data_IF_078274914345
#
_entry.id   IF_078274914345
#
_cell.length_a   1.000
_cell.length_b   1.000
_cell.length_c   1.000
_cell.angle_alpha   90.00
_cell.angle_beta   90.00
_cell.angle_gamma   90.00
#
_symmetry.space_group_name_H-M   'P 1'
#
loop_
_entity.id
_entity.type
_entity.pdbx_description
1 polymer ?
#
# COMPACT_ATOMS: atom_id res chain seq x y z
N UNK A 1 -2.06 -6.57 19.87
CA UNK A 1 -1.66 -5.05 18.97
C UNK A 1 -0.43 -5.50 18.00
N UNK A 2 -0.30 -5.42 16.75
CA UNK A 2 0.80 -5.67 15.97
C UNK A 2 1.86 -5.01 16.69
N UNK A 3 3.06 -5.37 16.90
CA UNK A 3 4.30 -4.80 17.41
C UNK A 3 4.41 -3.75 16.27
N UNK A 4 4.44 -2.22 16.83
CA UNK A 4 4.90 -0.93 15.75
C UNK A 4 6.51 -1.21 16.09
N UNK A 5 7.10 -1.77 16.37
CA UNK A 5 8.59 -1.72 16.78
C UNK A 5 9.48 -1.66 15.20
N UNK A 6 8.64 -2.76 14.94
CA UNK A 6 8.82 -3.52 13.50
C UNK A 6 9.18 -1.87 13.01
N UNK A 7 8.14 -1.19 12.33
CA UNK A 7 7.55 0.03 11.39
C UNK A 7 8.53 0.88 12.22
N UNK A 8 8.74 1.68 13.37
CA UNK A 8 9.50 1.80 13.89
C UNK A 8 11.03 1.92 13.61
N UNK A 9 11.62 0.44 13.51
CA UNK A 9 12.83 0.32 12.85
C UNK A 9 12.79 0.64 11.77
N UNK A 10 12.05 0.40 10.77
CA UNK A 10 12.06 0.16 8.86
C UNK A 10 12.30 1.79 8.63
N UNK A 11 11.40 3.03 9.36
CA UNK A 11 11.78 4.16 9.31
C UNK A 11 12.65 4.85 10.18
N UNK A 12 13.62 4.33 11.13
CA UNK A 12 14.76 4.91 11.36
C UNK A 12 16.06 4.66 10.22
N UNK A 13 15.50 4.02 9.51
CA UNK A 13 16.28 3.47 8.31
C UNK A 13 16.32 5.26 7.44
N UNK A 14 17.46 5.84 7.21
CA UNK A 14 17.60 6.93 6.29
C UNK A 14 16.99 6.72 4.67
N UNK A 15 17.15 6.03 3.93
CA UNK A 15 16.12 5.39 3.02
C UNK A 15 14.77 5.00 3.23
N UNK A 16 14.08 5.23 4.02
CA UNK A 16 12.76 4.60 4.57
C UNK A 16 12.34 6.01 5.01
N UNK A 17 13.09 6.59 6.31
CA UNK A 17 12.40 7.61 6.71
C UNK A 17 11.79 8.84 5.97
N UNK A 18 12.23 9.42 4.78
CA UNK A 18 11.81 10.49 3.50
C UNK A 18 10.77 9.48 3.21
N UNK A 19 10.56 8.44 3.11
CA UNK A 19 9.32 8.16 2.23
C UNK A 19 7.79 8.86 2.36
N UNK A 20 6.90 9.68 1.88
CA UNK A 20 5.82 9.76 1.98
C UNK A 20 4.63 9.57 1.70
N UNK A 21 4.97 8.46 0.68
CA UNK A 21 3.64 7.46 0.20
C UNK A 21 4.00 6.06 0.39
N UNK A 22 3.44 5.12 1.21
CA UNK A 22 3.80 3.73 1.61
C UNK A 22 2.73 3.10 0.84
N UNK A 23 3.15 1.56 -0.11
CA UNK A 23 2.03 0.99 -0.61
C UNK A 23 2.04 -0.43 0.61
N UNK A 24 1.26 -0.64 1.13
CA UNK A 24 0.92 -2.03 2.31
C UNK A 24 0.09 -2.93 1.24
N UNK A 25 1.49 -4.24 0.64
CA UNK A 25 1.16 -5.18 0.03
C UNK A 25 1.15 -6.18 0.97
N UNK A 26 0.40 -7.62 1.62
CA UNK A 26 0.72 -8.71 1.97
C UNK A 26 0.42 -9.61 1.40
N UNK A 27 0.91 -10.70 1.23
CA UNK A 27 0.97 -11.83 0.68
C UNK A 27 -0.44 -12.84 1.25
N UNK A 28 -0.66 -14.03 1.02
CA UNK A 28 -1.54 -14.95 0.94
C UNK A 28 -1.42 -15.86 2.67
N UNK A 29 -0.74 -15.56 2.97
CA UNK A 29 -0.20 -16.57 3.88
C UNK A 29 -0.92 -16.42 5.18
N UNK A 30 -1.59 -16.27 6.01
CA UNK A 30 -2.84 -15.87 6.79
C UNK A 30 -3.69 -16.86 6.77
N UNK A 31 -4.31 -17.43 5.70
CA UNK A 31 -4.95 -18.92 5.69
C UNK A 31 -4.62 -19.73 5.98
N UNK A 32 -2.86 -20.02 5.53
CA UNK A 32 -1.77 -21.30 4.89
C UNK A 32 -1.71 -21.80 6.54
N UNK A 33 -1.62 -20.42 7.91
CA UNK A 33 -1.29 -20.46 9.18
C UNK A 33 -1.69 -21.61 9.78
N UNK A 34 -1.51 -22.33 10.87
CA UNK A 34 -2.21 -23.23 11.82
C UNK A 34 -1.75 -22.71 13.37
N UNK A 35 -3.06 -22.19 13.90
CA UNK A 35 -4.59 -22.00 13.20
C UNK A 35 -4.24 -20.64 12.10
N UNK A 36 -5.46 -20.98 11.28
CA UNK A 36 -5.63 -19.82 9.95
C UNK A 36 -6.01 -18.35 10.78
N UNK A 37 -5.33 -17.69 10.17
CA UNK A 37 -6.07 -15.96 10.61
C UNK A 37 -7.11 -15.80 10.24
N UNK A 38 -8.31 -15.39 11.00
CA UNK A 38 -9.66 -15.21 10.72
C UNK A 38 -9.34 -13.35 9.78
N UNK A 39 -10.07 -13.14 9.05
CA UNK A 39 -10.33 -11.72 7.97
C UNK A 39 -10.74 -11.01 9.02
N UNK A 40 -11.26 -10.72 10.26
CA UNK A 40 -11.65 -10.07 10.66
C UNK A 40 -10.03 -9.54 11.47
N UNK A 41 -9.37 -10.82 12.04
CA UNK A 41 -7.72 -10.42 12.69
C UNK A 41 -6.76 -9.62 11.35
N UNK A 42 -6.50 -10.15 10.46
CA UNK A 42 -6.10 -9.71 8.97
C UNK A 42 -6.28 -8.04 9.13
N UNK A 43 -7.67 -7.85 8.86
CA UNK A 43 -7.85 -5.80 8.78
C UNK A 43 -7.70 -5.03 9.57
N UNK A 44 -7.75 -6.00 11.29
CA UNK A 44 -7.29 -5.78 12.21
C UNK A 44 -5.92 -5.07 12.41
N UNK A 45 -5.37 -6.18 11.92
CA UNK A 45 -3.47 -5.63 11.63
C UNK A 45 -3.40 -5.07 10.80
N UNK A 46 -3.87 -4.97 9.86
CA UNK A 46 -3.38 -4.07 8.59
C UNK A 46 -4.01 -2.55 8.83
N UNK A 47 -5.42 -2.18 9.09
CA UNK A 47 -5.67 -0.64 10.33
C UNK A 47 -4.49 -0.72 10.96
N UNK A 48 -4.05 -1.14 12.06
CA UNK A 48 -2.97 -0.67 12.94
C UNK A 48 -1.70 -0.29 12.62
N UNK A 49 -1.48 -1.13 10.85
CA UNK A 49 -0.30 -0.68 10.29
C UNK A 49 -0.59 0.36 9.45
N UNK A 50 -1.88 0.78 8.97
CA UNK A 50 -2.11 1.98 8.19
C UNK A 50 -2.18 3.23 8.99
N UNK A 51 -2.79 2.82 10.36
CA UNK A 51 -3.11 3.95 11.56
C UNK A 51 -1.38 4.55 11.63
N UNK A 52 -0.63 3.60 12.24
CA UNK A 52 0.68 3.52 12.40
C UNK A 52 1.34 4.61 11.34
N UNK A 53 1.23 4.44 10.06
CA UNK A 53 1.56 5.34 9.01
C UNK A 53 0.96 6.67 8.80
N UNK A 54 -0.31 6.73 9.04
CA UNK A 54 -0.99 8.16 8.79
C UNK A 54 -0.91 8.59 10.09
N UNK A 55 -0.45 8.31 11.00
CA UNK A 55 0.13 9.22 12.41
C UNK A 55 1.34 9.70 12.36
N UNK A 56 2.41 8.99 11.19
CA UNK A 56 3.73 9.83 10.69
C UNK A 56 3.75 10.58 9.38
N UNK A 57 2.49 11.03 9.07
CA UNK A 57 2.11 12.23 8.33
C UNK A 57 2.40 11.13 6.71
N UNK A 58 1.96 9.72 6.49
CA UNK A 58 2.14 9.18 5.47
C UNK A 58 1.30 9.30 5.24
N UNK A 59 0.62 9.10 3.38
CA UNK A 59 -0.53 8.86 2.28
C UNK A 59 -0.24 7.29 2.13
N UNK A 60 -1.25 6.13 2.56
CA UNK A 60 -1.09 4.78 2.78
C UNK A 60 -2.00 4.22 1.67
N UNK A 61 -1.16 3.46 0.74
CA UNK A 61 -2.38 2.67 -0.18
C UNK A 61 -2.21 1.27 0.33
N UNK A 62 -3.38 0.35 0.38
CA UNK A 62 -3.54 -1.20 1.02
C UNK A 62 -4.04 -1.84 -0.58
N UNK A 63 -2.93 -2.74 -1.23
CA UNK A 63 -3.53 -3.82 -1.45
C UNK A 63 -4.17 -5.06 -1.04
N UNK A 64 -4.98 -5.81 -2.03
CA UNK A 64 -5.76 -6.58 -1.86
C UNK A 64 -4.64 -7.83 -1.85
N UNK A 65 -5.70 -8.85 -0.73
CA UNK A 65 -4.75 -9.82 -0.92
C UNK A 65 -4.48 -10.71 -2.10
N UNK A 66 -3.07 -10.87 -2.70
CA UNK A 66 -2.46 -11.23 -3.61
C UNK A 66 -2.09 -13.29 -3.68
N UNK A 67 -2.87 -14.25 -4.11
CA UNK A 67 -2.35 -15.50 -4.54
C UNK A 67 -2.05 -15.61 -6.18
N UNK A 68 -0.82 -16.04 -5.97
CA UNK A 68 -0.19 -16.56 -7.62
C UNK A 68 -1.44 -17.62 -8.30
N UNK A 69 -1.48 -18.48 -7.06
CA UNK A 69 -2.38 -19.61 -7.38
C UNK A 69 -3.57 -19.46 -7.23
N UNK A 70 -4.82 -18.98 -8.27
CA UNK A 70 -6.43 -19.26 -7.91
C UNK A 70 -7.16 -20.07 -7.78
N UNK A 71 -6.58 -21.33 -7.48
CA UNK A 71 -6.77 -22.80 -7.26
C UNK A 71 -7.13 -22.63 -5.75
N UNK A 72 -5.99 -21.70 -5.00
CA UNK A 72 -5.64 -21.60 -3.75
C UNK A 72 -6.43 -20.90 -2.81
N UNK A 73 -7.49 -20.06 -3.54
CA UNK A 73 -8.05 -18.80 -3.30
C UNK A 73 -9.57 -19.48 -2.47
N UNK A 74 -9.34 -19.21 -1.33
CA UNK A 74 -10.83 -19.47 -0.04
C UNK A 74 -11.48 -18.58 0.36
N UNK A 75 -12.48 -18.93 0.58
CA UNK A 75 -13.64 -17.89 1.22
C UNK A 75 -13.13 -16.77 1.94
N UNK A 76 -12.00 -17.06 2.58
CA UNK A 76 -11.18 -15.97 3.90
C UNK A 76 -10.63 -15.39 2.95
N UNK A 77 -10.29 -15.66 2.13
CA UNK A 77 -9.47 -14.54 0.96
C UNK A 77 -10.39 -13.85 0.61
N UNK A 78 -11.31 -14.00 -0.25
CA UNK A 78 -12.66 -13.52 -0.23
C UNK A 78 -13.27 -12.41 0.48
N UNK A 79 -13.15 -13.23 1.79
CA UNK A 79 -13.84 -11.87 3.10
C UNK A 79 -13.05 -10.93 3.35
N UNK A 80 -11.64 -11.62 3.08
CA UNK A 80 -10.51 -10.63 3.74
C UNK A 80 -10.40 -9.15 2.77
N UNK A 81 -10.06 -9.72 1.55
CA UNK A 81 -10.31 -8.70 0.07
C UNK A 81 -11.87 -7.42 0.32
N UNK A 82 -12.89 -8.22 0.49
CA UNK A 82 -13.85 -7.28 0.78
C UNK A 82 -13.94 -6.54 2.13
N UNK A 83 -13.54 -6.66 2.98
CA UNK A 83 -12.88 -6.10 4.51
C UNK A 83 -12.08 -4.98 3.93
N UNK A 84 -10.99 -5.55 2.90
CA UNK A 84 -10.22 -4.12 2.88
C UNK A 84 -10.48 -3.49 2.37
N UNK A 85 -11.36 -3.38 1.29
CA UNK A 85 -12.32 -2.14 0.15
C UNK A 85 -12.92 -1.65 0.98
N UNK A 86 -13.95 -2.42 2.13
CA UNK A 86 -14.56 -1.36 2.75
C UNK A 86 -14.23 -0.45 3.77
N UNK A 87 -13.00 -0.93 4.47
CA UNK A 87 -12.08 -0.42 5.23
C UNK A 87 -11.67 1.43 4.34
N UNK A 88 -11.28 1.06 3.38
CA UNK A 88 -10.55 2.16 2.26
C UNK A 88 -11.84 3.31 2.27
N UNK A 89 -12.54 2.55 1.72
CA UNK A 89 -14.16 3.48 1.58
C UNK A 89 -14.23 4.20 3.07
N UNK A 90 -14.73 3.60 3.90
CA UNK A 90 -14.54 4.26 5.23
C UNK A 90 -13.61 5.18 5.70
N UNK A 91 -12.98 4.98 5.15
CA UNK A 91 -11.50 6.56 5.53
C UNK A 91 -11.76 7.45 4.61
N UNK A 92 -12.04 7.35 3.37
CA UNK A 92 -12.43 8.57 2.04
C UNK A 92 -12.51 10.07 2.96
N UNK A 93 -12.96 9.90 3.70
CA UNK A 93 -13.42 11.40 4.72
C UNK A 93 -12.15 12.27 5.32
N UNK A 94 -11.37 11.03 6.19
CA UNK A 94 -10.39 11.47 6.76
C UNK A 94 -9.17 12.17 6.17
N UNK A 95 -8.64 13.17 6.62
CA UNK A 95 -7.16 13.80 6.47
C UNK A 95 -6.07 13.71 5.52
N UNK A 96 -6.16 12.26 5.99
CA UNK A 96 -5.13 11.40 5.01
C UNK A 96 -5.95 9.40 5.08
N UNK A 97 -6.88 9.62 3.72
CA UNK A 97 -7.58 8.70 3.61
C UNK A 97 -6.85 7.76 3.03
N UNK A 98 -7.28 6.34 3.59
CA UNK A 98 -6.25 5.31 3.48
C UNK A 98 -6.53 4.77 1.44
N UNK A 99 -6.16 4.63 0.56
CA UNK A 99 -6.64 4.35 -0.59
C UNK A 99 -6.44 2.85 -0.81
N UNK A 100 -7.40 2.57 -1.63
CA UNK A 100 -7.42 1.04 -2.28
C UNK A 100 -6.16 1.21 -3.09
N UNK A 101 -5.16 0.20 -2.74
CA UNK A 101 -4.12 0.18 -4.17
C UNK A 101 -5.22 -1.01 -5.18
N UNK A 102 -4.31 -1.23 -6.65
CA UNK A 102 -5.31 -1.84 -7.30
C UNK A 102 -5.36 -3.42 -6.89
N UNK A 103 -6.43 -3.81 -7.62
CA UNK A 103 -6.72 -5.12 -7.12
C UNK A 103 -5.80 -6.42 -7.93
N UNK A 104 -4.65 -6.49 -6.93
CA UNK A 104 -3.70 -7.41 -7.16
C UNK A 104 -4.58 -8.42 -7.34
N UNK A 105 -5.69 -8.92 -7.09
CA UNK A 105 -6.64 -10.06 -8.06
C UNK A 105 -7.10 -10.31 -9.34
N UNK A 106 -6.55 -9.43 -10.08
CA UNK A 106 -6.32 -9.70 -11.34
C UNK A 106 -5.61 -11.00 -12.04
N UNK A 107 -6.06 -10.97 -13.15
CA UNK A 107 -5.70 -12.41 -13.92
C UNK A 107 -4.22 -12.04 -14.18
N UNK A 108 -3.90 -11.10 -14.58
CA UNK A 108 -2.61 -10.98 -15.60
C UNK A 108 -1.39 -11.24 -14.61
N UNK A 109 -1.54 -10.86 -13.33
CA UNK A 109 -0.11 -11.07 -12.59
C UNK A 109 -0.05 -12.48 -11.85
N UNK A 110 -1.14 -13.21 -12.21
CA UNK A 110 -1.82 -14.96 -12.72
C UNK A 110 -1.25 -16.00 -13.48
N UNK A 111 -0.45 -15.19 -14.44
CA UNK A 111 -0.06 -15.78 -15.52
C UNK A 111 0.60 -17.36 -15.26
N UNK A 112 0.69 -18.10 -15.41
CA UNK A 112 1.90 -18.87 -15.11
C UNK A 112 3.41 -18.34 -15.93
N UNK A 113 3.66 -17.86 -16.77
CA UNK A 113 4.85 -16.83 -16.98
C UNK A 113 5.00 -15.56 -16.04
N UNK A 114 3.86 -15.33 -15.00
CA UNK A 114 4.18 -14.13 -13.46
C UNK A 114 4.84 -15.18 -12.44
N UNK A 115 4.84 -16.82 -12.27
CA UNK A 115 5.24 -17.26 -11.36
C UNK A 115 6.56 -17.91 -11.07
N UNK A 116 7.29 -17.92 -9.92
CA UNK A 116 8.80 -18.02 -9.82
C UNK A 116 8.70 -19.71 -10.16
N UNK A 117 9.97 -20.34 -9.91
CA UNK A 117 10.42 -21.87 -10.35
C UNK A 117 9.66 -22.33 -8.77
N UNK A 118 9.23 -21.63 -8.16
CA UNK A 118 8.56 -22.42 -6.98
C UNK A 118 7.17 -22.58 -6.97
N UNK A 119 6.62 -21.91 -7.95
CA UNK A 119 5.17 -22.13 -8.19
C UNK A 119 4.08 -21.43 -7.36
N UNK A 120 4.78 -20.64 -6.20
CA UNK A 120 3.95 -20.14 -5.28
C UNK A 120 4.40 -18.28 -5.19
N UNK A 121 5.98 -17.98 -5.73
CA UNK A 121 5.77 -16.73 -5.22
C UNK A 121 5.98 -15.71 -6.80
N UNK A 122 5.45 -14.43 -7.25
CA UNK A 122 5.64 -13.99 -8.29
C UNK A 122 7.18 -14.29 -9.09
N UNK A 123 7.45 -13.77 -10.20
CA UNK A 123 8.94 -13.69 -10.76
C UNK A 123 9.52 -12.03 -11.28
N UNK A 124 10.41 -11.96 -11.82
CA UNK A 124 10.53 -10.39 -12.04
C UNK A 124 9.57 -9.91 -12.87
N UNK A 125 8.82 -10.43 -13.74
CA UNK A 125 7.85 -9.99 -14.83
C UNK A 125 6.59 -9.75 -13.79
N UNK A 126 5.47 -10.38 -13.11
CA UNK A 126 4.76 -10.72 -11.80
C UNK A 126 4.57 -9.60 -11.30
N UNK A 127 5.86 -8.84 -10.61
CA UNK A 127 6.64 -7.99 -9.93
C UNK A 127 6.23 -6.51 -10.71
N UNK A 128 7.45 -6.81 -11.51
CA UNK A 128 6.94 -5.21 -12.86
C UNK A 128 5.49 -5.13 -13.34
N UNK A 129 4.97 -5.74 -13.32
CA UNK A 129 3.04 -5.73 -13.90
C UNK A 129 2.66 -4.80 -12.89
N UNK A 130 2.81 -5.64 -11.07
CA UNK A 130 2.01 -5.42 -10.24
C UNK A 130 2.89 -3.90 -10.11
N UNK A 131 3.75 -3.71 -9.83
CA UNK A 131 4.19 -2.30 -9.85
C UNK A 131 3.81 -1.02 -10.87
N UNK A 132 3.30 -1.46 -12.09
CA UNK A 132 2.99 -1.07 -13.21
C UNK A 132 1.52 -0.44 -12.95
N UNK A 133 0.74 -1.32 -12.42
CA UNK A 133 -0.72 -1.61 -12.30
C UNK A 133 -0.72 -0.83 -10.72
N UNK A 134 -0.18 -0.44 -10.01
CA UNK A 134 0.15 0.15 -8.56
C UNK A 134 0.68 1.90 -8.99
N UNK A 135 0.84 2.30 -9.78
CA UNK A 135 0.86 3.45 -10.63
C UNK A 135 -0.24 4.03 -10.87
N UNK A 136 -1.15 3.53 -10.98
CA UNK A 136 -2.58 4.44 -11.30
C UNK A 136 -2.76 5.13 -9.53
N UNK A 137 -2.30 4.50 -9.11
CA UNK A 137 -3.46 4.78 -7.48
C UNK A 137 -2.12 5.53 -6.54
N UNK A 138 -0.25 5.33 -7.39
CA UNK A 138 0.67 6.22 -6.41
C UNK A 138 0.57 7.54 -7.49
N UNK A 139 0.71 7.33 -8.43
CA UNK A 139 0.42 8.95 -9.39
C UNK A 139 -0.39 10.04 -8.51
N UNK A 140 -1.47 9.95 -8.46
CA UNK A 140 -2.12 10.87 -7.89
C UNK A 140 -1.68 11.38 -6.53
N UNK A 141 -1.21 10.19 -5.66
CA UNK A 141 -0.37 10.69 -4.41
C UNK A 141 0.61 11.45 -4.09
N UNK A 142 1.58 10.37 -5.45
CA UNK A 142 2.75 11.56 -5.80
C UNK A 142 2.82 13.35 -6.25
N UNK A 143 1.71 13.36 -7.18
CA UNK A 143 1.38 14.69 -7.89
C UNK A 143 0.81 15.42 -6.43
N UNK A 144 0.26 14.51 -5.58
CA UNK A 144 -0.67 15.65 -4.00
C UNK A 144 0.64 16.10 -3.18
N UNK A 145 1.98 14.94 -3.07
CA UNK A 145 2.95 15.48 -1.90
C UNK A 145 3.83 16.46 -2.74
N UNK A 146 4.35 16.21 -4.41
CA UNK A 146 4.99 17.09 -4.92
C UNK A 146 3.97 18.92 -5.06
N UNK A 147 2.83 19.00 -4.80
CA UNK A 147 2.61 20.33 -5.20
C UNK A 147 2.23 20.52 -3.58
N UNK A 148 2.34 20.09 -2.63
CA UNK A 148 2.29 20.42 -1.18
C UNK A 148 3.74 20.98 -0.83
N UNK A 149 4.98 20.20 -1.18
CA UNK A 149 6.28 20.50 -1.28
C UNK A 149 6.23 21.72 -2.02
N UNK A 150 5.88 21.82 -3.06
CA UNK A 150 6.31 23.01 -4.06
C UNK A 150 5.56 24.78 -3.37
N UNK A 151 4.17 24.10 -3.21
CA UNK A 151 3.40 25.40 -2.64
C UNK A 151 4.29 25.59 -0.99
N UNK A 152 4.48 24.79 -0.28
CA UNK A 152 5.29 25.17 1.07
C UNK A 152 6.96 25.95 0.38
N UNK A 153 7.44 25.96 -0.24
CA UNK A 153 8.91 26.56 -0.95
C UNK A 153 8.28 27.81 -1.51
N UNK A 154 7.41 28.09 -2.56
CA UNK A 154 6.85 29.34 -2.82
C UNK A 154 6.69 30.21 -2.09
N UNK A 155 5.59 29.59 -1.00
CA UNK A 155 5.02 30.54 -0.17
C UNK A 155 6.32 31.42 0.99
N UNK A 156 7.25 30.68 0.99
CA UNK A 156 8.99 31.01 1.63
C UNK A 156 9.69 31.93 0.67
N UNK A 157 9.58 31.96 -0.86
CA UNK A 157 9.99 33.00 -1.59
C UNK A 157 9.58 34.19 -1.41
N UNK A 158 10.54 35.21 -0.79
CA UNK A 158 10.78 36.56 -0.70
C UNK A 158 10.90 36.97 -2.13
N UNK A 159 10.12 37.12 -2.98
CA UNK A 159 10.69 38.10 -4.85
C UNK A 159 10.83 39.34 -4.47
N UNK A 160 12.59 39.64 -4.75
CA UNK A 160 12.87 40.80 -5.04
C UNK A 160 12.14 41.42 -5.78
N UNK A 161 11.36 42.51 -5.50
CA UNK A 161 10.61 43.32 -6.88
C UNK A 161 11.67 43.73 -7.87
N UNK A 162 12.20 44.41 -7.29
CA UNK A 162 13.71 44.97 -8.76
C UNK A 162 14.04 43.98 -9.59
N UNK A 163 13.69 42.41 -9.36
CA UNK A 163 13.43 41.82 -10.35
C UNK A 163 12.02 41.97 -11.83
N UNK A 164 11.46 43.07 -11.07
CA UNK A 164 10.60 42.87 -12.28
C UNK A 164 9.86 44.37 -12.55
N UNK A 165 10.75 45.11 -12.58
CA UNK A 165 10.97 46.85 -12.84
C UNK A 165 12.51 46.49 -14.25
#
# INVERSE_FOLDING_TARGET
>A
MADTKYFQTVFSKKEYRDADIVLVIVGSMDAQRSPPIEPEATLRNIKSICDALTKKGKRVAVGTLCHSDIAAINDKHTATNKLLRDFCVDTQHDELPVMCAPDLAIPMVRRPEAKAFDGVHFNSSGYKQIAKDAMDVIQPLATAVEWTTWKKKLDGMHVDPALYD
#
